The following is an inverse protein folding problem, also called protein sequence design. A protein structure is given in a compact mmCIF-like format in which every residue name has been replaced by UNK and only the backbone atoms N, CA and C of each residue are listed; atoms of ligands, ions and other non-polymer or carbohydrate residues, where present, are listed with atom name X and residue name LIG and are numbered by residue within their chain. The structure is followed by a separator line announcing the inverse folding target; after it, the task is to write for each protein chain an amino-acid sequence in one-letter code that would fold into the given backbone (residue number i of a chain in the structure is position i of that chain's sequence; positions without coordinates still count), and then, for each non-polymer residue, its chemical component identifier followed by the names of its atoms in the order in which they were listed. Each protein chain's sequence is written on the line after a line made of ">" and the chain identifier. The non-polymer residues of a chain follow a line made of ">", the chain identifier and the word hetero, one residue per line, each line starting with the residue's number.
data_IF_639420148989
#
_entry.id   IF_639420148989
#
_cell.length_a   1.000
_cell.length_b   1.000
_cell.length_c   1.000
_cell.angle_alpha   90.00
_cell.angle_beta   90.00
_cell.angle_gamma   90.00
#
_symmetry.space_group_name_H-M   'P 1'
#
loop_
_entity.id
_entity.type
_entity.pdbx_description
1 polymer ?
#
# COMPACT_ATOMS: atom_id res chain seq x y z
N UNK A 1 0.41 -15.56 11.12
CA UNK A 1 -0.03 -14.31 11.28
C UNK A 1 1.19 -13.27 10.27
N UNK A 2 1.07 -12.99 9.36
CA UNK A 2 1.57 -11.75 8.38
C UNK A 2 1.16 -10.60 9.63
N UNK A 3 1.54 -9.89 9.87
CA UNK A 3 1.20 -8.36 10.23
C UNK A 3 1.07 -7.75 9.00
N UNK A 4 -0.03 -7.35 8.95
CA UNK A 4 -0.15 -6.55 7.36
C UNK A 4 -0.04 -5.40 8.58
N UNK A 5 1.04 -4.43 7.41
CA UNK A 5 1.58 -3.18 8.11
C UNK A 5 0.72 -2.14 7.25
N UNK A 6 -0.62 -2.25 7.81
CA UNK A 6 -2.00 -1.01 8.03
C UNK A 6 -1.37 0.24 8.77
N UNK A 7 -0.26 0.05 9.49
CA UNK A 7 0.29 1.32 10.00
C UNK A 7 1.09 1.91 8.49
N UNK A 8 2.03 1.07 8.36
CA UNK A 8 3.16 1.67 6.67
C UNK A 8 2.34 2.34 5.99
N UNK A 9 0.95 1.42 5.52
CA UNK A 9 -0.08 1.66 4.43
C UNK A 9 -0.94 2.85 4.83
N UNK A 10 -1.17 2.91 5.90
CA UNK A 10 -1.99 4.78 6.53
C UNK A 10 -1.03 5.47 6.38
N UNK A 11 0.33 5.40 6.67
CA UNK A 11 1.63 6.53 7.24
C UNK A 11 1.62 7.07 5.43
N UNK A 12 1.77 6.44 4.16
CA UNK A 12 2.08 6.30 3.20
C UNK A 12 0.83 7.16 2.26
N UNK A 13 -0.53 6.50 2.77
CA UNK A 13 -1.69 7.44 2.10
C UNK A 13 -1.66 9.30 2.72
N UNK A 14 -1.08 9.17 4.29
CA UNK A 14 -1.05 10.38 5.14
C UNK A 14 -0.24 11.29 4.11
N UNK A 15 0.87 11.15 4.11
CA UNK A 15 1.97 11.87 3.69
C UNK A 15 1.50 11.73 2.03
N UNK A 16 0.84 11.12 1.36
CA UNK A 16 0.66 11.38 -0.17
C UNK A 16 -0.89 12.91 -0.20
N UNK A 17 -1.11 12.64 0.82
CA UNK A 17 -2.57 13.85 0.90
C UNK A 17 -1.77 14.75 1.20
N UNK A 18 -0.52 15.04 2.25
CA UNK A 18 -0.50 16.28 2.63
C UNK A 18 0.74 16.87 1.57
N UNK A 19 1.33 15.79 1.03
CA UNK A 19 1.89 16.55 -0.40
C UNK A 19 1.26 16.97 -1.28
N UNK A 20 0.26 16.69 -1.42
CA UNK A 20 -1.15 16.93 -2.48
C UNK A 20 -1.59 18.40 -2.02
N UNK A 21 -1.53 18.76 -1.02
CA UNK A 21 -2.58 20.07 -0.52
C UNK A 21 -1.29 20.69 -0.53
N UNK A 22 0.05 20.62 -0.28
CA UNK A 22 1.39 21.48 -0.42
C UNK A 22 1.64 21.97 -1.42
N UNK A 23 1.06 21.29 -2.98
CA UNK A 23 1.24 21.64 -3.80
C UNK A 23 1.08 23.18 -4.32
N UNK A 24 0.50 23.80 -4.03
CA UNK A 24 -0.12 25.48 -4.06
C UNK A 24 0.76 26.00 -3.36
N UNK A 25 1.30 25.62 -1.86
CA UNK A 25 2.02 26.62 -1.28
C UNK A 25 2.83 26.63 -1.85
N UNK A 26 3.87 25.33 -2.50
CA UNK A 26 4.66 25.29 -2.63
C UNK A 26 5.05 26.22 -4.43
N UNK A 27 3.89 26.34 -5.36
CA UNK A 27 3.85 26.82 -6.43
C UNK A 27 3.58 28.29 -5.72
N UNK A 28 3.18 28.94 -4.99
CA UNK A 28 3.08 30.62 -4.59
C UNK A 28 4.66 30.75 -3.95
N UNK A 29 5.37 29.46 -3.05
CA UNK A 29 6.73 30.20 -2.67
C UNK A 29 7.72 30.09 -3.77
N UNK A 30 7.75 28.93 -4.57
CA UNK A 30 8.36 29.03 -5.95
C UNK A 30 8.05 30.64 -7.04
N UNK A 31 6.87 31.11 -6.79
CA UNK A 31 6.83 31.96 -7.59
C UNK A 31 7.27 33.79 -6.98
N UNK A 32 7.35 33.90 -5.62
CA UNK A 32 7.89 34.50 -4.28
C UNK A 32 9.61 34.77 -4.65
N UNK A 33 9.54 33.24 -4.65
CA UNK A 33 11.22 33.19 -4.75
C UNK A 33 11.60 33.59 -6.33
N UNK A 34 10.79 33.19 -7.51
CA UNK A 34 11.36 34.15 -8.81
C UNK A 34 11.04 35.59 -8.71
N UNK A 35 10.40 35.62 -8.36
CA UNK A 35 9.56 37.61 -8.36
C UNK A 35 10.87 38.35 -7.43
N UNK A 36 11.50 38.02 -6.45
CA UNK A 36 11.96 38.57 -5.40
C UNK A 36 13.52 38.25 -6.00
N UNK A 37 14.13 37.15 -6.58
CA UNK A 37 15.44 36.52 -7.80
C UNK A 37 14.92 37.47 -8.63
N UNK A 38 14.30 38.22 -9.50
CA UNK A 38 14.17 39.20 -10.37
C UNK A 38 14.52 40.46 -9.92
N UNK A 39 13.77 40.66 -8.72
CA UNK A 39 14.26 42.12 -8.44
C UNK A 39 15.58 42.68 -7.64
N UNK A 40 16.26 41.29 -7.38
CA UNK A 40 17.26 41.33 -6.91
C UNK A 40 18.51 41.33 -7.91
N UNK A 41 18.27 40.48 -9.00
CA UNK A 41 19.08 40.86 -10.39
C UNK A 41 19.28 41.87 -10.63
N UNK A 42 17.78 42.57 -10.93
CA UNK A 42 17.59 44.58 -11.50
C UNK A 42 18.65 45.36 -10.08
N UNK A 43 18.58 44.71 -8.84
CA UNK A 43 18.93 46.13 -8.00
C UNK A 43 20.79 45.68 -8.01
N UNK A 44 21.59 44.40 -8.14
CA UNK A 44 22.69 44.47 -7.73
C UNK A 44 22.86 43.80 -8.94
N UNK A 45 22.45 43.86 -10.40
CA UNK A 45 23.62 43.30 -11.59
C UNK A 45 23.88 45.38 -12.06
N UNK A 46 25.25 45.96 -12.23
CA UNK A 46 25.76 47.42 -12.39
C UNK A 46 25.12 46.98 -13.66
N UNK A 47 24.68 47.99 -14.03
CA UNK A 47 24.24 48.16 -15.36
C UNK A 47 25.09 48.04 -16.67
N UNK A 48 26.32 48.01 -16.32
CA UNK A 48 27.27 48.13 -18.04
C UNK A 48 27.93 46.82 -17.76
N UNK A 49 28.05 45.56 -16.92
CA UNK A 49 28.51 44.31 -16.92
C UNK A 49 28.06 43.74 -17.91
N UNK A 50 27.22 43.27 -17.70
CA UNK A 50 26.29 42.48 -19.14
C UNK A 50 26.42 43.38 -20.54
N UNK A 51 27.07 44.52 -20.52
CA UNK A 51 26.86 45.57 -21.76
C UNK A 51 28.14 45.56 -22.36
N UNK A 52 29.22 45.44 -21.50
CA UNK A 52 30.74 45.63 -21.99
C UNK A 52 31.37 43.82 -22.29
N UNK A 53 30.85 43.22 -22.40
CA UNK A 53 30.60 41.62 -22.53
C UNK A 53 30.93 41.65 -23.88
N UNK A 54 31.95 41.63 -25.38
CA UNK A 54 31.76 41.36 -26.23
C UNK A 54 31.42 39.82 -27.00
N UNK A 55 30.28 39.43 -27.57
CA UNK A 55 30.55 37.86 -28.08
C UNK A 55 29.45 37.01 -27.73
N UNK A 56 29.36 36.07 -28.11
CA UNK A 56 28.39 34.82 -27.22
C UNK A 56 28.64 34.74 -26.21
N UNK A 57 30.28 34.98 -25.41
CA UNK A 57 30.38 34.80 -23.95
C UNK A 57 29.32 35.34 -23.35
N UNK A 58 29.16 36.44 -23.72
CA UNK A 58 28.43 37.89 -22.96
C UNK A 58 26.78 37.33 -22.72
N UNK A 59 26.20 36.50 -23.40
CA UNK A 59 24.49 35.65 -23.42
C UNK A 59 24.90 34.69 -22.23
N UNK A 60 25.93 33.78 -22.12
CA UNK A 60 26.25 32.65 -21.20
C UNK A 60 26.48 33.14 -20.00
N UNK A 61 27.45 33.96 -19.71
CA UNK A 61 27.93 35.03 -18.65
C UNK A 61 26.91 35.87 -17.47
N UNK A 62 25.48 36.50 -18.52
CA UNK A 62 24.50 36.68 -17.98
C UNK A 62 23.38 35.44 -17.95
N UNK A 63 23.22 34.68 -18.39
CA UNK A 63 22.11 33.91 -18.23
C UNK A 63 22.95 33.08 -16.80
N UNK A 64 23.76 32.53 -16.64
CA UNK A 64 24.55 31.84 -15.66
C UNK A 64 24.18 33.05 -14.04
N UNK A 65 24.69 34.01 -14.45
CA UNK A 65 24.14 34.87 -13.45
C UNK A 65 22.95 35.42 -12.75
N UNK A 66 21.82 35.14 -13.79
CA UNK A 66 20.65 35.09 -13.81
C UNK A 66 20.14 33.61 -12.25
N UNK A 67 21.10 32.79 -12.65
CA UNK A 67 20.59 31.52 -12.17
C UNK A 67 20.97 31.60 -10.75
N UNK A 68 22.31 32.00 -10.72
CA UNK A 68 22.85 32.04 -9.05
C UNK A 68 22.23 33.33 -8.20
N UNK A 69 21.68 34.60 -8.62
CA UNK A 69 21.02 35.19 -7.90
C UNK A 69 19.83 34.76 -7.76
N UNK A 70 19.05 33.65 -8.42
CA UNK A 70 17.72 32.86 -7.95
C UNK A 70 18.27 32.03 -6.95
N UNK A 71 19.51 31.37 -6.54
CA UNK A 71 19.81 30.60 -6.12
C UNK A 71 20.32 31.07 -4.72
N UNK A 72 20.75 32.21 -4.86
CA UNK A 72 21.15 33.17 -3.74
C UNK A 72 19.77 33.42 -3.15
N UNK A 73 18.67 33.87 -3.72
CA UNK A 73 17.58 34.22 -2.92
C UNK A 73 16.72 32.86 -2.13
N UNK A 74 16.95 31.58 -2.63
CA UNK A 74 16.58 30.18 -2.35
C UNK A 74 17.30 30.24 -0.87
N UNK A 75 18.56 30.05 -0.71
CA UNK A 75 19.32 30.16 -0.01
C UNK A 75 18.91 31.59 1.59
N UNK A 76 18.79 32.13 1.15
CA UNK A 76 18.25 33.56 2.25
C UNK A 76 17.11 32.51 2.87
N UNK A 77 16.30 31.71 1.85
CA UNK A 77 15.28 31.40 3.35
C UNK A 77 15.57 30.38 3.87
N UNK A 78 16.67 29.49 3.92
CA UNK A 78 17.15 28.93 4.85
C UNK A 78 17.97 29.13 6.05
N UNK A 79 17.68 31.03 5.95
CA UNK A 79 18.87 31.43 6.93
C UNK A 79 20.34 31.07 6.98
N UNK A 80 20.71 30.24 6.18
CA UNK A 80 22.08 30.45 5.62
C UNK A 80 22.38 31.70 5.20
N UNK A 81 22.94 32.08 6.07
CA UNK A 81 24.28 33.53 5.45
C UNK A 81 25.35 32.53 5.41
N UNK A 82 25.43 32.44 4.07
CA UNK A 82 26.57 31.85 3.50
C UNK A 82 27.78 33.11 3.73
N UNK A 83 28.28 32.78 4.33
CA UNK A 83 29.36 33.93 4.48
C UNK A 83 30.72 33.29 2.87
N UNK A 84 29.81 34.34 2.03
CA UNK A 84 30.50 34.53 0.66
C UNK A 84 31.66 35.45 0.62
N UNK A 85 32.31 34.79 1.50
CA UNK A 85 33.95 35.52 1.81
C UNK A 85 35.21 34.96 0.60
N UNK A 86 34.52 34.31 -0.41
CA UNK A 86 35.24 34.54 -1.52
C UNK A 86 34.55 35.33 -2.80
N UNK A 87 34.83 36.48 -2.23
CA UNK A 87 35.08 37.33 -3.35
C UNK A 87 33.41 38.02 -4.13
N UNK A 88 32.11 37.92 -3.45
CA UNK A 88 30.93 37.82 -4.39
C UNK A 88 30.59 39.30 -3.54
N UNK A 89 30.65 40.55 -4.13
CA UNK A 89 29.81 41.84 -3.46
C UNK A 89 28.61 41.92 -2.65
N UNK A 90 28.66 42.10 -1.36
CA UNK A 90 28.51 42.27 -0.57
C UNK A 90 26.92 42.81 -0.89
N UNK A 91 25.72 41.75 -0.64
CA UNK A 91 24.84 42.56 -0.67
C UNK A 91 24.35 43.67 0.59
N UNK A 92 24.75 44.26 1.03
CA UNK A 92 24.50 45.17 2.22
C UNK A 92 25.11 46.66 1.79
N UNK A 93 25.42 46.64 0.50
CA UNK A 93 26.43 47.70 -0.01
C UNK A 93 24.95 48.81 -0.49
N UNK A 94 23.53 48.91 -0.34
CA UNK A 94 22.84 49.33 -0.38
C UNK A 94 21.39 49.06 0.60
N UNK A 95 21.23 50.41 1.51
CA UNK A 95 19.76 50.59 2.52
C UNK A 95 18.69 49.68 2.06
N UNK A 96 18.08 49.58 0.46
CA UNK A 96 17.11 48.94 0.35
C UNK A 96 17.16 48.09 -0.21
N UNK A 97 18.18 47.40 -0.93
CA UNK A 97 18.32 46.08 -0.65
C UNK A 97 18.14 45.04 0.92
N UNK A 98 18.60 45.41 1.77
CA UNK A 98 18.88 45.16 3.13
C UNK A 98 16.66 45.26 3.27
N UNK A 99 16.19 46.89 3.11
CA UNK A 99 14.93 46.79 3.68
C UNK A 99 13.98 45.55 2.79
N UNK A 100 14.15 45.02 1.56
CA UNK A 100 13.94 44.18 0.25
C UNK A 100 13.90 42.90 1.15
N UNK A 101 15.09 42.22 1.34
CA UNK A 101 15.90 41.39 2.54
C UNK A 101 14.61 41.12 3.26
N UNK A 102 14.42 42.04 3.94
CA UNK A 102 13.22 41.95 5.63
C UNK A 102 12.14 41.96 5.67
N UNK A 103 11.44 42.29 4.21
CA UNK A 103 10.39 42.06 3.68
C UNK A 103 10.29 41.11 2.96
N UNK A 104 10.99 40.35 2.27
CA UNK A 104 10.89 39.23 2.00
C UNK A 104 10.98 37.54 3.04
N UNK A 105 12.07 37.79 4.36
CA UNK A 105 11.88 37.10 4.99
C UNK A 105 10.81 37.23 6.02
N UNK A 106 9.85 38.26 6.09
CA UNK A 106 8.82 38.38 6.98
C UNK A 106 8.02 37.73 5.91
N UNK A 107 7.36 38.00 4.82
CA UNK A 107 6.46 37.36 3.61
C UNK A 107 6.48 35.83 4.08
N UNK A 108 8.05 35.14 3.55
CA UNK A 108 8.37 33.93 3.35
C UNK A 108 8.17 33.41 4.89
N UNK A 109 9.04 33.68 5.80
CA UNK A 109 9.30 32.91 7.25
C UNK A 109 7.98 33.35 8.05
N UNK A 110 7.31 34.27 7.82
CA UNK A 110 6.20 34.66 9.54
C UNK A 110 4.76 33.95 8.44
N UNK A 111 4.83 34.78 7.40
CA UNK A 111 3.52 34.18 6.44
C UNK A 111 3.43 32.98 6.32
N UNK A 112 4.21 32.27 5.04
CA UNK A 112 4.02 31.13 4.41
C UNK A 112 4.46 30.12 5.20
N UNK A 113 5.42 30.22 6.19
CA UNK A 113 5.38 28.68 6.82
C UNK A 113 4.16 28.96 7.71
N UNK A 114 3.79 29.59 8.51
CA UNK A 114 2.50 29.49 9.52
C UNK A 114 1.54 29.24 8.51
N UNK A 115 1.23 29.30 7.33
CA UNK A 115 0.06 28.87 6.46
C UNK A 115 0.72 27.60 6.01
N UNK A 116 1.85 26.88 5.95
CA UNK A 116 1.73 25.39 5.35
C UNK A 116 1.69 24.81 6.93
N UNK A 117 2.42 25.24 7.86
CA UNK A 117 1.95 24.25 9.95
C UNK A 117 0.51 24.40 9.33
N UNK A 118 -0.78 25.54 9.22
CA UNK A 118 -1.76 25.36 9.27
C UNK A 118 -2.40 24.35 8.67
N UNK A 119 -2.34 24.39 7.42
CA UNK A 119 -2.29 23.39 5.88
C UNK A 119 -2.24 22.05 6.38
N UNK A 120 -0.99 21.52 7.23
CA UNK A 120 -0.97 20.65 7.62
C UNK A 120 -1.44 19.76 8.57
N UNK A 121 -1.38 20.96 9.74
CA UNK A 121 -2.55 20.64 10.94
C UNK A 121 -3.77 20.15 10.30
N UNK A 122 -4.50 21.17 9.51
CA UNK A 122 -5.64 20.82 8.83
C UNK A 122 -6.19 19.23 8.24
N UNK A 123 -4.82 19.36 7.31
CA UNK A 123 -4.87 18.07 6.44
C UNK A 123 -4.79 16.45 7.33
N UNK A 124 -3.90 16.91 8.63
CA UNK A 124 -3.74 15.61 9.65
C UNK A 124 -5.23 15.34 10.22
N UNK A 125 -5.88 16.64 10.33
CA UNK A 125 -7.29 16.65 10.43
C UNK A 125 -8.49 15.73 10.14
N UNK A 126 -8.16 15.84 8.84
CA UNK A 126 -8.99 15.13 7.68
C UNK A 126 -8.65 14.08 7.49
N UNK A 127 -7.57 13.35 7.54
CA UNK A 127 -7.16 12.59 7.15
C UNK A 127 -7.53 11.87 8.42
N UNK A 128 -7.27 12.15 9.76
CA UNK A 128 -7.88 11.43 10.86
C UNK A 128 -9.48 11.32 11.22
N UNK A 129 -10.05 12.38 10.98
CA UNK A 129 -11.76 11.83 11.03
C UNK A 129 -11.98 10.61 9.47
N UNK A 130 -11.27 11.15 8.08
CA UNK A 130 -11.42 10.21 7.48
C UNK A 130 -10.77 8.19 8.23
N UNK A 131 -10.21 8.35 8.37
CA UNK A 131 -9.38 6.99 8.83
C UNK A 131 -10.08 6.52 10.09
N UNK A 132 -10.84 6.98 10.84
CA UNK A 132 -11.63 6.34 11.72
C UNK A 132 -13.07 5.88 10.71
N UNK A 133 -13.24 6.27 10.14
CA UNK A 133 -14.52 5.77 9.16
C UNK A 133 -13.74 4.41 8.19
N UNK A 134 -12.59 4.52 7.58
CA UNK A 134 -12.09 3.56 6.92
C UNK A 134 -11.73 2.70 7.51
N UNK A 135 -11.17 2.55 8.65
CA UNK A 135 -11.50 1.45 10.47
C UNK A 135 -12.64 0.53 10.19
N UNK A 136 -13.55 1.58 10.00
CA UNK A 136 -14.99 0.72 10.43
C UNK A 136 -15.18 -0.19 8.93
N UNK A 137 -15.03 0.33 7.58
CA UNK A 137 -14.83 -0.80 6.59
C UNK A 137 -13.76 -1.84 6.36
N UNK A 138 -12.96 -1.18 6.99
CA UNK A 138 -11.57 -2.53 7.37
C UNK A 138 -11.95 -3.57 7.98
N UNK A 139 -12.50 -3.40 9.33
CA UNK A 139 -13.00 -4.44 10.37
C UNK A 139 -14.24 -4.89 9.95
N UNK A 140 -14.72 -4.41 9.10
CA UNK A 140 -16.19 -4.50 8.14
C UNK A 140 -16.02 -6.20 7.08
N UNK A 141 -15.04 -5.37 6.45
CA UNK A 141 -14.67 -5.99 5.39
C UNK A 141 -13.60 -7.64 5.88
N UNK A 142 -13.00 -7.40 6.96
CA UNK A 142 -12.45 -8.65 7.71
C UNK A 142 -12.70 -9.17 8.69
N UNK A 143 -14.56 -8.64 9.10
CA UNK A 143 -15.15 -10.04 9.84
C UNK A 143 -16.49 -10.35 8.55
N UNK A 144 -16.18 -10.10 7.44
CA UNK A 144 -16.82 -10.67 6.32
C UNK A 144 -16.16 -11.62 6.05
N UNK A 145 -15.08 -11.73 5.31
CA UNK A 145 -13.82 -12.64 5.19
C UNK A 145 -13.68 -13.85 6.46
N UNK A 146 -13.56 -13.69 7.48
CA UNK A 146 -13.90 -14.67 8.45
C UNK A 146 -15.56 -14.89 8.64
N UNK A 147 -16.49 -14.46 8.55
CA UNK A 147 -17.59 -14.90 8.30
C UNK A 147 -17.77 -16.12 7.15
N UNK A 148 -17.19 -15.33 5.95
CA UNK A 148 -17.09 -16.45 4.47
C UNK A 148 -16.37 -17.47 4.89
N UNK A 149 -14.77 -17.85 5.49
CA UNK A 149 -14.54 -18.76 6.13
C UNK A 149 -14.83 -19.74 7.17
N UNK A 150 -15.57 -18.97 7.96
CA UNK A 150 -16.67 -20.04 9.14
C UNK A 150 -17.19 -20.79 8.17
N UNK A 151 -18.46 -19.75 7.70
CA UNK A 151 -19.18 -20.67 6.95
C UNK A 151 -18.97 -22.07 6.07
N UNK A 152 -17.75 -21.62 5.08
CA UNK A 152 -16.82 -22.67 4.75
C UNK A 152 -16.56 -23.70 5.88
N UNK A 153 -16.36 -23.59 7.06
CA UNK A 153 -15.90 -24.67 7.61
C UNK A 153 -17.13 -25.49 8.63
N UNK A 154 -17.99 -24.60 8.83
CA UNK A 154 -19.34 -24.85 9.53
C UNK A 154 -19.78 -25.35 9.25
N UNK A 155 -20.31 -25.54 7.03
CA UNK A 155 -21.38 -26.30 6.50
C UNK A 155 -21.04 -27.77 6.34
N UNK A 156 -22.23 -28.28 6.04
CA UNK A 156 -21.71 -29.76 5.99
C UNK A 156 -21.24 -29.92 4.79
N UNK A 157 -19.94 -30.29 4.30
CA UNK A 157 -19.15 -30.40 3.44
C UNK A 157 -19.96 -31.60 2.38
N UNK A 158 -20.10 -31.59 1.37
CA UNK A 158 -20.45 -32.32 0.42
C UNK A 158 -19.74 -33.48 0.07
N UNK A 159 -20.21 -34.91 -0.50
CA UNK A 159 -19.03 -35.68 -0.77
C UNK A 159 -17.97 -35.62 -2.00
N UNK A 160 -18.87 -34.81 -2.77
CA UNK A 160 -18.68 -33.92 -3.79
C UNK A 160 -16.89 -33.33 -3.57
N UNK A 161 -17.32 -32.06 -3.06
CA UNK A 161 -16.17 -31.23 -2.01
C UNK A 161 -15.60 -31.95 -1.68
N UNK A 162 -15.49 -32.98 -0.63
CA UNK A 162 -14.21 -33.59 -0.11
C UNK A 162 -13.33 -34.47 -1.13
N UNK A 163 -13.92 -35.26 -2.48
CA UNK A 163 -13.50 -35.77 -3.50
C UNK A 163 -12.61 -34.33 -3.83
N UNK A 164 -13.35 -33.27 -4.68
CA UNK A 164 -12.68 -32.53 -4.69
C UNK A 164 -11.22 -31.18 -3.99
N UNK A 165 -11.56 -31.63 -2.75
CA UNK A 165 -10.16 -31.64 -1.75
C UNK A 165 -9.14 -31.93 -2.21
N UNK A 166 -9.17 -33.51 -1.86
CA UNK A 166 -8.15 -34.46 -1.77
C UNK A 166 -7.94 -34.82 -3.21
N UNK A 167 -8.88 -34.22 -4.81
CA UNK A 167 -7.91 -34.21 -5.90
C UNK A 167 -6.56 -32.84 -6.06
N UNK A 168 -7.22 -31.59 -5.54
CA UNK A 168 -6.76 -30.96 -5.40
C UNK A 168 -5.35 -30.74 -4.13
N UNK A 169 -5.33 -31.30 -2.98
CA UNK A 169 -4.44 -31.84 -1.96
C UNK A 169 -3.46 -32.92 -3.09
N UNK A 170 -3.46 -34.01 -3.70
CA UNK A 170 -2.96 -34.69 -4.03
C UNK A 170 -2.28 -34.02 -5.47
N UNK A 171 -3.01 -33.09 -5.94
CA UNK A 171 -2.51 -32.94 -7.52
C UNK A 171 -0.87 -31.87 -6.97
N UNK A 172 -1.55 -31.19 -5.94
CA UNK A 172 -0.52 -30.12 -5.25
C UNK A 172 0.70 -30.54 -4.66
N UNK A 173 0.52 -32.31 -3.84
CA UNK A 173 1.82 -32.78 -3.37
C UNK A 173 2.50 -33.39 -4.14
N UNK A 174 2.27 -33.61 -5.42
CA UNK A 174 2.91 -33.97 -6.47
C UNK A 174 3.83 -33.38 -7.45
N UNK A 175 2.86 -32.04 -7.48
CA UNK A 175 3.62 -30.64 -7.90
C UNK A 175 5.23 -30.12 -7.32
N UNK A 176 4.33 -30.61 -5.65
CA UNK A 176 5.50 -30.49 -5.08
C UNK A 176 6.88 -31.55 -4.46
N UNK A 177 6.60 -32.48 -4.93
CA UNK A 177 7.29 -33.59 -5.07
C UNK A 177 8.20 -33.27 -6.37
N UNK A 178 7.51 -33.32 -7.52
CA UNK A 178 8.42 -32.84 -8.84
C UNK A 178 8.82 -31.65 -8.54
N UNK A 179 8.86 -30.55 -7.65
CA UNK A 179 9.89 -29.73 -7.11
C UNK A 179 10.97 -29.51 -7.04
N UNK A 180 10.98 -30.79 -5.88
CA UNK A 180 12.45 -31.06 -5.59
C UNK A 180 13.37 -31.74 -6.63
N UNK A 181 14.35 -31.00 -6.79
CA UNK A 181 15.84 -31.20 -7.82
C UNK A 181 16.05 -32.89 -8.04
N UNK A 182 16.32 -33.93 -6.81
CA UNK A 182 16.86 -35.05 -6.49
C UNK A 182 15.52 -35.83 -7.32
N UNK A 183 14.64 -35.46 -7.49
CA UNK A 183 13.68 -36.42 -8.38
C UNK A 183 13.24 -35.87 -8.95
N UNK A 184 13.09 -34.58 -9.65
CA UNK A 184 12.97 -34.06 -11.34
C UNK A 184 14.24 -34.72 -12.00
N UNK A 185 15.71 -34.49 -11.28
CA UNK A 185 16.65 -35.18 -12.64
C UNK A 185 16.36 -36.63 -12.67
N UNK A 186 15.65 -37.45 -11.32
CA UNK A 186 15.92 -38.79 -11.81
C UNK A 186 14.48 -39.21 -12.82
N UNK A 187 13.69 -38.40 -12.87
CA UNK A 187 12.48 -38.34 -13.48
C UNK A 187 13.34 -38.03 -15.39
N UNK A 188 13.99 -37.31 -15.16
CA UNK A 188 13.91 -36.52 -16.23
C UNK A 188 14.96 -37.26 -17.36
N UNK A 189 16.04 -38.12 -16.37
CA UNK A 189 16.40 -38.79 -17.08
C UNK A 189 15.96 -40.00 -17.33
N UNK A 190 14.95 -40.66 -16.92
CA UNK A 190 14.27 -41.71 -17.10
C UNK A 190 13.23 -41.54 -18.56
N UNK A 191 12.25 -40.45 -18.26
CA UNK A 191 11.29 -40.33 -18.95
C UNK A 191 11.56 -38.75 -19.79
N UNK A 192 12.29 -38.35 -20.08
CA UNK A 192 13.01 -37.06 -20.86
C UNK A 192 12.20 -35.90 -20.20
N UNK A 193 12.75 -34.87 -20.83
CA UNK A 193 12.14 -33.65 -20.64
C UNK A 193 10.76 -33.12 -21.09
N UNK A 194 10.27 -33.50 -21.86
CA UNK A 194 8.80 -33.51 -22.76
C UNK A 194 8.03 -34.16 -21.75
N UNK A 195 8.00 -35.23 -21.50
CA UNK A 195 7.11 -35.73 -20.45
C UNK A 195 6.94 -35.65 -18.83
N UNK A 196 7.79 -35.05 -18.82
CA UNK A 196 7.94 -33.87 -17.28
C UNK A 196 7.12 -32.63 -17.63
N UNK A 197 7.82 -32.05 -18.90
CA UNK A 197 6.37 -31.15 -18.44
C UNK A 197 5.22 -30.59 -18.83
N UNK A 198 4.77 -32.26 -19.90
CA UNK A 198 3.56 -32.71 -20.18
C UNK A 198 2.86 -32.98 -18.71
N UNK A 199 3.42 -33.56 -18.12
CA UNK A 199 2.95 -34.14 -16.84
C UNK A 199 2.72 -32.71 -15.66
N UNK A 200 3.51 -32.06 -15.85
CA UNK A 200 3.67 -30.67 -14.71
C UNK A 200 1.99 -29.79 -15.60
N UNK A 201 1.90 -29.65 -16.86
CA UNK A 201 1.14 -28.67 -17.44
C UNK A 201 -0.25 -29.75 -17.13
N UNK A 202 -0.40 -30.97 -17.35
CA UNK A 202 -1.64 -31.57 -17.05
C UNK A 202 -1.91 -31.56 -15.64
N UNK A 203 -1.02 -31.85 -14.67
CA UNK A 203 -1.67 -31.90 -13.29
C UNK A 203 -1.96 -30.14 -12.57
N UNK A 204 -1.35 -28.89 -13.27
CA UNK A 204 -1.50 -27.68 -12.83
C UNK A 204 -3.07 -27.81 -13.62
N UNK A 205 -3.63 -28.30 -14.92
CA UNK A 205 -5.02 -28.23 -15.54
C UNK A 205 -5.85 -28.89 -14.38
N UNK A 206 -5.43 -29.40 -13.86
CA UNK A 206 -6.27 -30.84 -12.89
C UNK A 206 -6.91 -29.91 -11.52
N UNK A 207 -5.66 -29.31 -11.16
CA UNK A 207 -5.39 -28.23 -10.32
C UNK A 207 -6.44 -27.17 -10.02
N UNK A 208 -6.34 -26.36 -11.23
CA UNK A 208 -7.69 -25.29 -11.71
C UNK A 208 -8.97 -25.84 -11.80
N UNK A 209 -8.92 -26.98 -12.54
CA UNK A 209 -10.29 -27.94 -12.54
C UNK A 209 -10.83 -28.40 -11.24
N UNK A 210 -9.84 -28.67 -10.13
CA UNK A 210 -10.71 -29.04 -8.75
C UNK A 210 -11.26 -27.55 -8.38
N UNK A 211 -10.28 -26.75 -7.61
CA UNK A 211 -10.43 -26.00 -7.37
C UNK A 211 -12.28 -24.80 -8.13
N UNK A 212 -12.34 -24.57 -9.28
CA UNK A 212 -13.36 -24.04 -10.03
C UNK A 212 -14.36 -25.17 -9.84
N UNK A 213 -14.28 -26.42 -9.95
CA UNK A 213 -15.51 -27.28 -9.35
C UNK A 213 -15.69 -27.23 -7.68
N UNK A 214 -15.16 -27.02 -6.58
CA UNK A 214 -14.96 -26.71 -5.71
C UNK A 214 -15.62 -25.79 -5.20
N UNK A 215 -15.29 -24.47 -5.61
CA UNK A 215 -16.03 -23.19 -6.00
C UNK A 215 -17.21 -22.75 -6.00
N UNK A 216 -17.71 -23.26 -7.68
CA UNK A 216 -18.64 -23.94 -8.33
C UNK A 216 -19.78 -24.34 -7.35
N UNK A 217 -18.94 -25.46 -7.12
CA UNK A 217 -19.73 -26.44 -5.65
C UNK A 217 -20.47 -25.34 -4.28
N UNK A 218 -19.78 -24.47 -4.29
CA UNK A 218 -19.52 -23.92 -2.92
C UNK A 218 -20.80 -22.51 -2.72
N UNK A 219 -20.83 -22.26 -4.33
CA UNK A 219 -21.46 -20.75 -4.48
C UNK A 219 -22.85 -22.01 -4.66
N UNK A 220 -22.99 -22.56 -5.35
CA UNK A 220 -24.44 -23.41 -5.53
C UNK A 220 -25.25 -24.05 -4.22
N UNK A 221 -24.47 -24.69 -3.52
CA UNK A 221 -25.32 -24.70 -2.21
C UNK A 221 -25.59 -23.41 -1.59
N UNK A 222 -24.53 -22.77 -1.17
CA UNK A 222 -25.32 -21.09 -1.14
C UNK A 222 -26.82 -20.97 -1.44
N UNK A 223 -26.30 -20.27 -2.73
CA UNK A 223 -27.87 -20.03 -3.00
C UNK A 223 -28.79 -21.06 -2.76
N UNK A 224 -28.87 -22.63 -3.04
CA UNK A 224 -30.11 -23.31 -2.46
C UNK A 224 -30.62 -23.09 -1.28
N UNK A 225 -29.41 -22.76 -0.24
CA UNK A 225 -30.47 -23.01 1.37
C UNK A 225 -31.39 -21.59 1.66
N UNK A 226 -30.79 -20.40 0.57
CA UNK A 226 -31.91 -19.06 1.19
C UNK A 226 -32.90 -19.57 0.36
N UNK A 227 -33.80 -20.40 -0.14
CA UNK A 227 -35.60 -20.47 -0.66
C UNK A 227 -36.08 -21.81 0.91
N UNK A 228 -36.53 -21.38 1.97
CA UNK A 228 -37.12 -22.31 3.02
C UNK A 228 -38.02 -22.96 2.99
N UNK A 229 -38.81 -22.38 1.70
CA UNK A 229 -40.23 -22.71 1.40
C UNK A 229 -40.91 -23.70 0.63
N UNK A 230 -39.70 -24.56 -0.10
CA UNK A 230 -40.11 -25.28 -1.18
C UNK A 230 -39.57 -27.31 -0.78
N UNK A 231 -39.04 -27.26 0.35
CA UNK A 231 -38.26 -28.56 0.73
C UNK A 231 -38.41 -29.54 1.45
N UNK A 232 -40.12 -29.42 1.70
CA UNK A 232 -40.64 -31.01 3.02
C UNK A 232 -40.31 -31.92 2.72
N UNK A 233 -40.12 -32.37 1.16
CA UNK A 233 -40.76 -33.83 0.78
C UNK A 233 -39.89 -34.61 -0.31
N UNK A 234 -38.91 -33.86 -0.66
CA UNK A 234 -38.07 -34.60 -1.68
C UNK A 234 -36.89 -34.88 -2.07
N UNK A 235 -35.93 -34.28 -0.37
CA UNK A 235 -34.74 -35.20 -0.37
C UNK A 235 -34.75 -36.27 -0.26
N UNK A 236 -34.49 -37.18 -1.43
CA UNK A 236 -34.45 -38.35 -1.59
C UNK A 236 -33.58 -39.37 -0.51
N UNK A 237 -34.06 -40.44 -0.20
CA UNK A 237 -33.65 -41.27 0.68
C UNK A 237 -31.74 -41.63 0.78
N UNK A 238 -31.36 -41.38 -0.45
CA UNK A 238 -30.00 -41.85 -0.72
C UNK A 238 -29.22 -40.40 -0.12
N UNK A 239 -29.23 -38.93 0.08
CA UNK A 239 -28.76 -38.08 0.69
C UNK A 239 -28.74 -38.21 2.23
N UNK A 240 -29.84 -38.89 2.78
CA UNK A 240 -30.03 -39.01 3.86
C UNK A 240 -29.15 -40.33 4.55
N UNK A 241 -28.97 -41.64 3.50
CA UNK A 241 -27.97 -42.35 3.90
C UNK A 241 -26.23 -42.02 3.79
N UNK A 242 -26.41 -41.48 2.71
CA UNK A 242 -24.88 -40.48 2.71
C UNK A 242 -24.79 -39.48 3.73
N UNK A 243 -25.52 -38.54 4.29
CA UNK A 243 -25.26 -37.82 5.32
C UNK A 243 -24.90 -38.73 6.69
N UNK A 244 -25.53 -39.91 6.84
CA UNK A 244 -25.55 -40.87 8.07
C UNK A 244 -24.49 -41.93 7.83
N UNK A 245 -23.53 -41.80 6.63
CA UNK A 245 -22.50 -42.49 7.07
C UNK A 245 -21.21 -42.15 7.45
N UNK A 246 -21.02 -42.92 8.40
CA UNK A 246 -19.72 -42.70 9.35
C UNK A 246 -18.45 -42.01 8.65
N UNK A 247 -18.15 -42.24 7.72
CA UNK A 247 -17.18 -41.63 7.05
C UNK A 247 -16.80 -40.63 6.59
N UNK A 248 -18.03 -39.60 6.63
CA UNK A 248 -18.02 -38.18 6.47
C UNK A 248 -17.55 -37.51 7.87
N UNK A 249 -17.77 -37.51 8.91
CA UNK A 249 -17.79 -37.19 10.16
C UNK A 249 -16.31 -37.77 10.51
N UNK A 250 -16.06 -38.90 10.38
CA UNK A 250 -14.34 -39.31 10.69
C UNK A 250 -13.32 -38.20 9.54
N UNK A 251 -13.54 -38.10 8.25
CA UNK A 251 -12.66 -37.32 7.11
C UNK A 251 -12.64 -35.50 7.71
N UNK A 252 -13.88 -35.43 7.97
CA UNK A 252 -14.11 -33.94 8.70
C UNK A 252 -13.35 -33.41 9.50
N UNK A 253 -13.54 -34.14 10.66
CA UNK A 253 -12.19 -34.09 12.17
C UNK A 253 -10.91 -33.49 11.86
N UNK A 254 -10.02 -34.11 11.34
CA UNK A 254 -8.48 -33.64 11.23
C UNK A 254 -9.07 -32.23 10.21
N UNK A 255 -9.58 -32.24 9.21
CA UNK A 255 -9.58 -30.66 9.25
C UNK A 255 -10.51 -29.48 9.49
N UNK A 256 -11.36 -29.89 10.75
CA UNK A 256 -11.42 -29.60 11.90
C UNK A 256 -10.39 -29.00 12.82
N UNK A 257 -10.40 -29.87 13.12
CA UNK A 257 -8.63 -29.86 14.12
C UNK A 257 -7.45 -29.18 13.80
N UNK A 258 -7.49 -28.88 12.66
CA UNK A 258 -6.19 -28.54 12.19
C UNK A 258 -6.62 -27.08 11.83
N UNK A 259 -7.43 -26.49 11.17
CA UNK A 259 -8.41 -25.16 11.09
C UNK A 259 -8.48 -24.39 12.15
N UNK A 260 -8.77 -25.44 13.51
CA UNK A 260 -8.98 -24.53 15.13
C UNK A 260 -7.55 -24.58 15.36
N UNK A 261 -6.66 -25.35 14.82
CA UNK A 261 -5.26 -24.99 15.34
C UNK A 261 -4.95 -24.04 15.00
N UNK A 262 -4.70 -23.65 13.54
CA UNK A 262 -4.51 -22.39 13.35
C UNK A 262 -5.25 -21.33 13.64
N UNK A 263 -6.38 -21.19 13.98
CA UNK A 263 -7.03 -20.15 15.01
C UNK A 263 -7.13 -19.99 16.66
N UNK A 264 -6.40 -21.26 16.95
CA UNK A 264 -6.56 -20.72 18.27
C UNK A 264 -4.65 -20.35 18.32
N UNK A 265 -4.13 -20.32 17.40
CA UNK A 265 -2.80 -19.40 17.44
C UNK A 265 -2.88 -18.47 17.50
N UNK A 266 -3.83 -17.41 17.08
CA UNK A 266 -4.54 -15.65 17.29
C UNK A 266 -5.19 -15.42 18.41
N UNK A 267 -5.39 -16.31 19.53
CA UNK A 267 -5.69 -15.89 20.55
C UNK A 267 -4.65 -15.72 21.72
N UNK A 268 -4.10 -14.74 21.86
CA UNK A 268 -3.23 -13.58 22.58
C UNK A 268 -3.91 -14.44 24.05
N UNK A 269 -3.27 -14.90 25.02
CA UNK A 269 -3.64 -15.11 26.52
C UNK A 269 -4.27 -13.69 26.88
N UNK A 270 -5.82 -13.94 26.61
CA UNK A 270 -6.10 -12.26 27.49
C UNK A 270 -6.03 -12.43 28.44
N UNK A 271 -5.18 -11.41 28.72
CA UNK A 271 -4.26 -10.43 30.17
C UNK A 271 -5.63 -10.52 31.13
N UNK A 272 -5.52 -11.02 32.64
CA UNK A 272 -6.51 -11.45 33.51
C UNK A 272 -7.12 -10.59 34.07
N UNK A 273 -8.44 -10.76 33.90
CA UNK A 273 -9.95 -9.63 33.87
C UNK A 273 -9.61 -8.95 35.02
N UNK A 274 -8.86 -8.36 35.57
CA UNK A 274 -8.23 -7.40 36.60
C UNK A 274 -10.08 -7.06 37.68
N UNK A 275 -9.96 -8.76 38.24
CA UNK A 275 -11.18 -8.32 39.37
C UNK A 275 -11.40 -7.68 40.57
N UNK A 276 -11.74 -5.96 39.93
CA UNK A 276 -11.75 -4.94 40.92
C UNK A 276 -12.91 -5.53 41.20
N UNK A 277 -13.58 -5.52 42.57
CA UNK A 277 -14.52 -5.62 43.50
C UNK A 277 -13.90 -4.60 44.19
N UNK A 278 -14.72 -2.76 43.88
CA UNK A 278 -14.59 -2.20 45.29
C UNK A 278 -16.20 -1.29 44.84
#
# INVERSE_FOLDING_TARGET
>A
MRKCNLFVGGLESMIRTIIYDMRWVLFTLAGMVAAFGQIFFILLTKVGECENADGDDANRLCATNVGNFILRVYFLLFSAFVDIDDGGEDLSHTTFSMIMAMIFTFFVIVILFNAVIAIVVDSHQRWNAQRSKLMGYNRLCYVTELRAIERLLDGEWSLLQYCALILFVSSVSVLFLISVNSIRNTMTKFYGDSFLLFGVVTLAVFAVASIIAFLMHMNYFNFSTIDPASDVNTKGLMTRFLSKTVLVPALAYPIKLFVRSLLSIGESPSLPRDNRSA
#
